data_IF_820318991392
#
_entry.id   IF_820318991392
#
_cell.length_a   1.000
_cell.length_b   1.000
_cell.length_c   1.000
_cell.angle_alpha   90.00
_cell.angle_beta   90.00
_cell.angle_gamma   90.00
#
_symmetry.space_group_name_H-M   'P 1'
#
loop_
_entity.id
_entity.type
_entity.pdbx_description
1 polymer ?
#
# COMPACT_ATOMS: atom_id res chain seq x y z
N UNK A 1 -14.81 -8.83 -16.35
CA UNK A 1 -14.88 -8.98 -15.18
C UNK A 1 -13.25 -8.82 -14.86
N UNK A 2 -11.91 -9.29 -14.87
CA UNK A 2 -11.03 -9.23 -14.83
C UNK A 2 -10.18 -7.60 -15.06
N UNK A 3 -10.28 -7.61 -16.07
CA UNK A 3 -9.72 -6.24 -16.75
C UNK A 3 -10.07 -4.63 -15.46
N UNK A 4 -11.18 -4.81 -15.15
CA UNK A 4 -11.71 -4.10 -13.63
C UNK A 4 -11.54 -4.08 -12.79
N UNK A 5 -11.02 -4.94 -12.25
CA UNK A 5 -10.44 -5.99 -11.05
C UNK A 5 -8.70 -4.97 -11.16
N UNK A 6 -8.55 -5.65 -12.59
CA UNK A 6 -7.14 -4.71 -12.75
C UNK A 6 -6.69 -3.67 -12.49
N UNK A 7 -7.86 -2.63 -13.21
CA UNK A 7 -8.26 -1.45 -12.95
C UNK A 7 -7.88 -0.49 -11.97
N UNK A 8 -8.55 -1.10 -10.67
CA UNK A 8 -8.98 -1.27 -9.26
C UNK A 8 -7.49 -1.38 -8.44
N UNK A 9 -6.86 -2.44 -9.24
CA UNK A 9 -5.38 -3.08 -8.26
C UNK A 9 -4.59 -1.64 -8.93
N UNK A 10 -4.32 -1.28 -9.98
CA UNK A 10 -3.43 -0.38 -10.56
C UNK A 10 -3.43 1.09 -9.60
N UNK A 11 -4.90 1.62 -9.83
CA UNK A 11 -5.31 2.46 -9.40
C UNK A 11 -5.22 2.69 -8.12
N UNK A 12 -4.74 1.49 -6.90
CA UNK A 12 -4.83 1.56 -5.39
C UNK A 12 -3.16 1.64 -5.56
N UNK A 13 -2.25 0.95 -6.53
CA UNK A 13 -0.85 1.22 -6.28
C UNK A 13 -0.24 2.61 -6.76
N UNK A 14 -1.10 3.30 -8.07
CA UNK A 14 -0.81 4.40 -8.46
C UNK A 14 -1.33 5.59 -7.30
N UNK A 15 -2.01 5.00 -6.68
CA UNK A 15 -2.95 6.27 -5.04
C UNK A 15 -1.70 5.87 -4.13
N UNK A 16 -1.19 4.99 -3.88
CA UNK A 16 -0.30 4.31 -2.35
C UNK A 16 1.14 5.54 -2.83
N UNK A 17 1.66 5.03 -4.57
CA UNK A 17 2.81 5.89 -4.94
C UNK A 17 2.32 7.53 -4.85
N UNK A 18 1.60 8.22 -4.99
CA UNK A 18 0.75 9.65 -5.30
C UNK A 18 0.86 9.96 -3.39
N UNK A 19 0.61 9.16 -2.28
CA UNK A 19 0.07 9.12 -0.76
C UNK A 19 1.82 9.73 -0.60
N UNK A 20 2.78 8.47 -1.49
CA UNK A 20 4.28 9.18 -0.47
C UNK A 20 5.33 10.01 -1.43
N UNK A 21 4.82 10.37 -2.58
CA UNK A 21 5.53 10.72 -3.47
C UNK A 21 5.25 12.27 -3.51
N UNK A 22 3.95 12.70 -3.28
CA UNK A 22 3.73 14.18 -3.49
C UNK A 22 3.95 14.80 -2.11
N UNK A 23 3.72 14.56 -0.70
CA UNK A 23 4.15 14.74 0.53
C UNK A 23 6.18 14.76 0.39
N UNK A 24 6.52 13.77 -0.09
CA UNK A 24 8.62 13.92 -0.31
C UNK A 24 8.61 15.10 -1.28
N UNK A 25 8.01 15.23 -2.13
CA UNK A 25 8.18 16.80 -2.96
C UNK A 25 8.01 17.73 -2.38
N UNK A 26 6.84 17.86 -1.39
CA UNK A 26 6.95 19.36 -1.12
C UNK A 26 7.78 19.11 0.35
N UNK A 27 8.38 18.31 0.91
CA UNK A 27 9.80 18.20 1.90
C UNK A 27 11.17 18.90 1.36
N UNK A 28 11.20 18.09 0.34
CA UNK A 28 12.40 18.85 -0.65
C UNK A 28 12.23 20.79 -1.14
N UNK A 29 11.18 20.59 -1.48
CA UNK A 29 10.65 22.08 -1.45
C UNK A 29 10.52 23.07 -0.58
N UNK A 30 10.12 22.49 0.09
CA UNK A 30 10.00 23.21 1.14
C UNK A 30 10.90 23.54 2.61
N UNK A 31 11.96 22.75 2.28
CA UNK A 31 12.98 23.00 3.31
C UNK A 31 12.39 22.96 4.60
N UNK A 32 10.82 22.19 4.67
CA UNK A 32 10.37 22.26 6.34
C UNK A 32 10.23 20.57 6.09
N UNK A 33 10.23 19.74 7.34
CA UNK A 33 10.00 18.50 7.95
C UNK A 33 8.32 18.13 7.74
N UNK A 34 7.89 17.45 7.47
CA UNK A 34 6.34 16.73 8.15
C UNK A 34 6.49 16.42 9.32
N UNK A 35 5.61 16.95 10.63
CA UNK A 35 5.14 16.67 11.79
C UNK A 35 5.22 14.33 11.73
N UNK A 36 6.36 14.00 12.82
CA UNK A 36 6.28 12.45 13.14
C UNK A 36 4.22 12.06 12.99
N UNK A 37 3.82 12.77 13.32
CA UNK A 37 2.15 11.75 13.24
C UNK A 37 1.77 12.02 11.70
N UNK A 38 1.96 12.95 10.90
CA UNK A 38 1.83 13.21 9.43
C UNK A 38 2.68 12.24 8.74
N UNK A 39 3.50 11.75 9.05
CA UNK A 39 4.35 10.85 8.24
C UNK A 39 4.09 9.25 8.81
N UNK A 40 3.34 9.23 9.97
CA UNK A 40 2.99 7.71 10.25
C UNK A 40 1.69 7.84 9.82
N UNK A 41 0.65 8.58 9.35
CA UNK A 41 -0.41 9.11 8.89
C UNK A 41 -0.17 8.28 7.51
N UNK A 42 0.29 9.44 6.75
CA UNK A 42 0.41 9.13 5.41
C UNK A 42 1.60 7.77 4.93
N UNK A 43 2.11 7.40 5.50
CA UNK A 43 2.85 5.88 5.10
C UNK A 43 1.57 4.89 5.50
N UNK A 44 0.96 4.64 6.38
CA UNK A 44 0.19 3.85 6.82
C UNK A 44 -0.94 3.62 5.92
N UNK A 45 -1.73 4.75 5.30
CA UNK A 45 -2.52 4.79 4.61
C UNK A 45 -2.14 4.42 3.14
N UNK A 46 -0.80 4.71 2.90
CA UNK A 46 0.07 3.64 1.49
C UNK A 46 0.13 2.63 1.81
N UNK A 47 0.44 2.00 3.19
CA UNK A 47 0.73 0.32 3.12
C UNK A 47 -0.87 -0.05 3.33
N UNK A 48 -1.58 0.62 3.70
CA UNK A 48 -3.28 -0.10 3.29
C UNK A 48 -3.43 0.01 1.97
N UNK A 49 -3.55 0.64 1.27
CA UNK A 49 -3.93 0.78 -0.41
C UNK A 49 -2.94 -0.07 -0.93
N UNK A 50 -1.80 -0.57 -0.41
CA UNK A 50 -1.50 -1.66 -1.58
C UNK A 50 -1.78 -3.08 -0.52
N UNK A 51 -2.35 -3.22 0.67
CA UNK A 51 -2.77 -4.55 1.20
C UNK A 51 -4.20 -4.59 0.42
N UNK A 52 -4.97 -3.43 0.26
CA UNK A 52 -6.05 -3.99 -0.24
C UNK A 52 -5.83 -4.57 -1.52
N UNK A 53 -5.41 -4.06 -2.33
CA UNK A 53 -4.90 -4.33 -3.55
C UNK A 53 -4.51 -5.22 -3.89
N UNK A 54 -3.74 -6.22 -2.54
CA UNK A 54 -2.79 -7.41 -2.88
C UNK A 54 -3.90 -8.39 -2.53
N UNK A 55 -5.05 -8.08 -1.55
CA UNK A 55 -6.33 -8.62 -1.00
C UNK A 55 -7.24 -8.95 -2.19
N UNK A 56 -7.37 -8.18 -2.97
CA UNK A 56 -8.23 -8.12 -4.28
C UNK A 56 -7.41 -9.15 -5.01
N UNK A 57 -6.16 -8.79 -5.76
CA UNK A 57 -5.19 -9.58 -6.41
C UNK A 57 -5.32 -11.00 -5.85
N UNK A 58 -5.08 -11.75 -5.01
CA UNK A 58 -4.90 -12.26 -4.03
C UNK A 58 -6.39 -13.14 -4.14
N UNK A 59 -7.55 -12.84 -3.63
CA UNK A 59 -8.85 -13.08 -4.03
C UNK A 59 -9.13 -13.55 -5.55
N UNK A 60 -8.48 -12.73 -6.74
CA UNK A 60 -8.90 -13.29 -8.30
C UNK A 60 -7.69 -14.59 -8.12
N UNK A 61 -6.07 -14.22 -7.85
CA UNK A 61 -5.58 -15.78 -8.47
C UNK A 61 -6.14 -17.03 -7.59
N UNK A 62 -6.86 -16.88 -6.90
CA UNK A 62 -7.48 -18.15 -5.56
C UNK A 62 -8.27 -18.58 -6.33
N UNK A 63 -9.66 -17.49 -7.34
CA UNK A 63 -10.66 -18.30 -8.22
C UNK A 63 -10.09 -18.62 -9.58
N UNK A 64 -8.84 -18.09 -9.76
CA UNK A 64 -8.14 -18.76 -11.08
C UNK A 64 -7.46 -20.07 -10.86
N UNK A 65 -7.33 -20.71 -9.82
CA UNK A 65 -6.03 -21.70 -9.37
C UNK A 65 -4.97 -21.55 -9.31
N UNK A 66 -4.54 -20.35 -9.34
CA UNK A 66 -3.29 -19.53 -9.24
C UNK A 66 -2.11 -19.88 -8.12
N UNK A 67 -1.37 -19.93 -7.75
CA UNK A 67 -0.15 -20.13 -6.21
C UNK A 67 -0.39 -18.90 -5.31
N UNK A 68 -1.34 -18.57 -4.81
CA UNK A 68 -1.05 -17.48 -3.86
C UNK A 68 -0.21 -17.29 -2.66
N UNK A 69 0.78 -18.13 -2.52
CA UNK A 69 1.31 -17.79 -1.15
C UNK A 69 2.32 -17.18 -1.07
N UNK A 70 2.88 -17.04 -2.38
CA UNK A 70 3.81 -15.22 -2.51
C UNK A 70 2.68 -13.85 -1.72
N UNK A 71 0.99 -14.07 -2.59
CA UNK A 71 0.67 -12.63 -2.06
C UNK A 71 0.17 -12.88 -0.69
N UNK A 72 -0.35 -13.75 -0.08
CA UNK A 72 -0.15 -14.16 1.32
C UNK A 72 1.33 -13.61 2.04
N UNK A 73 2.27 -13.62 2.05
CA UNK A 73 3.77 -13.37 2.57
C UNK A 73 3.65 -11.93 2.61
N UNK A 74 3.47 -11.57 1.03
CA UNK A 74 3.31 -10.34 1.08
C UNK A 74 2.60 -9.38 1.89
N UNK A 75 1.09 -9.62 1.66
CA UNK A 75 0.46 -9.49 3.27
C UNK A 75 0.84 -9.16 4.43
N UNK A 76 1.47 -10.48 5.32
CA UNK A 76 1.75 -10.52 6.82
C UNK A 76 2.68 -9.80 6.58
N UNK A 77 3.61 -9.98 5.86
CA UNK A 77 4.69 -8.55 5.82
C UNK A 77 4.61 -7.51 5.73
N UNK A 78 3.53 -6.86 5.09
CA UNK A 78 3.73 -5.52 5.59
C UNK A 78 2.47 -5.05 6.47
N UNK A 79 1.56 -6.20 6.93
CA UNK A 79 0.74 -6.06 8.35
C UNK A 79 1.72 -5.72 9.85
N UNK A 80 3.07 -6.47 9.45
CA UNK A 80 3.94 -7.04 10.44
C UNK A 80 4.80 -5.47 10.81
N UNK A 81 4.76 -5.04 9.27
CA UNK A 81 5.38 -3.59 8.95
C UNK A 81 4.63 -2.55 9.79
N UNK A 82 3.23 -2.36 9.37
CA UNK A 82 2.31 -1.70 10.12
C UNK A 82 2.39 -1.47 11.38
N UNK A 83 2.36 -2.88 12.21
CA UNK A 83 1.99 -3.13 13.63
C UNK A 83 3.67 -3.18 14.26
N UNK A 84 4.26 -2.91 13.72
CA UNK A 84 6.04 -2.44 14.63
C UNK A 84 5.96 -0.75 14.35
N UNK A 85 5.54 -0.36 13.19
CA UNK A 85 5.45 1.27 13.17
C UNK A 85 4.78 1.84 13.77
N UNK A 86 3.34 1.22 14.62
CA UNK A 86 2.52 1.84 15.32
C UNK A 86 3.20 1.72 17.02
N UNK A 87 3.74 0.84 17.16
CA UNK A 87 4.67 0.34 18.48
C UNK A 87 5.70 1.13 18.73
N UNK A 88 6.62 1.30 17.82
CA UNK A 88 7.23 2.50 18.20
C UNK A 88 7.10 3.64 17.61
#
# INVERSE_FOLDING_TARGET
MKRYYNSIIFGLYVFAALIIIIPTFIVLISNKGFSPLFSKITISVSILCIEIGLIIKTVIMKKEGKPIAKNIGSIIGLLLAMIWRILK
#
